data_IF_664628855141
#
_entry.id   IF_664628855141
#
_cell.length_a   1.000
_cell.length_b   1.000
_cell.length_c   1.000
_cell.angle_alpha   90.00
_cell.angle_beta   90.00
_cell.angle_gamma   90.00
#
_symmetry.space_group_name_H-M   'P 1'
#
loop_
_entity.id
_entity.type
_entity.pdbx_description
1 polymer ?
#
# COMPACT_ATOMS: atom_id res chain seq x y z
N UNK A 1 46.87 38.88 13.26
CA UNK A 1 46.65 37.86 13.61
C UNK A 1 45.04 38.10 12.76
N UNK A 2 44.44 36.74 12.43
CA UNK A 2 43.13 36.85 11.95
C UNK A 2 42.97 36.72 10.83
N UNK A 3 43.10 35.96 10.37
CA UNK A 3 42.63 35.47 9.01
C UNK A 3 42.19 34.33 9.30
N UNK A 4 40.92 34.04 10.09
CA UNK A 4 40.27 32.64 10.11
C UNK A 4 39.04 32.93 10.58
N UNK A 5 37.92 32.91 9.00
CA UNK A 5 36.52 32.99 9.37
C UNK A 5 35.88 32.39 8.29
N UNK A 6 36.64 32.58 7.02
CA UNK A 6 36.17 32.22 5.42
C UNK A 6 35.84 31.32 5.15
N UNK A 7 36.38 30.45 5.61
CA UNK A 7 36.49 28.56 5.63
C UNK A 7 35.45 28.07 5.85
N UNK A 8 35.71 28.24 7.37
CA UNK A 8 34.37 28.19 8.18
C UNK A 8 32.90 28.68 8.05
N UNK A 9 33.40 29.78 7.51
CA UNK A 9 31.32 29.94 7.53
C UNK A 9 30.86 29.29 6.01
N UNK A 10 31.77 29.19 5.11
CA UNK A 10 31.65 28.33 3.67
C UNK A 10 31.31 26.58 4.35
N UNK A 11 31.79 26.23 5.15
CA UNK A 11 31.48 24.79 5.36
C UNK A 11 30.65 25.06 6.18
N UNK A 12 29.78 25.37 6.98
CA UNK A 12 28.65 25.14 7.85
C UNK A 12 27.18 25.78 6.68
N UNK A 13 27.83 26.36 5.54
CA UNK A 13 26.58 26.47 4.44
C UNK A 13 26.35 25.31 3.57
N UNK A 14 27.65 24.96 2.92
CA UNK A 14 27.65 23.47 2.72
C UNK A 14 26.46 22.40 3.21
N UNK A 15 27.01 22.06 4.53
CA UNK A 15 26.54 21.39 5.42
C UNK A 15 24.60 21.59 5.68
N UNK A 16 24.59 22.97 5.89
CA UNK A 16 22.80 23.37 5.57
C UNK A 16 22.31 23.06 4.19
N UNK A 17 23.21 23.29 3.02
CA UNK A 17 22.61 23.00 1.73
C UNK A 17 22.26 21.43 1.69
N UNK A 18 23.01 20.36 2.39
CA UNK A 18 23.11 19.38 2.50
C UNK A 18 21.58 18.70 3.07
N UNK A 19 21.17 19.49 3.79
CA UNK A 19 19.91 19.08 4.86
C UNK A 19 18.23 19.12 4.12
N UNK A 20 18.95 19.86 2.77
CA UNK A 20 17.93 19.86 1.69
C UNK A 20 16.79 18.74 1.13
N UNK A 21 15.69 18.50 1.45
CA UNK A 21 14.95 17.45 1.11
C UNK A 21 14.81 15.68 1.65
N UNK A 22 15.02 15.68 2.64
CA UNK A 22 14.35 14.44 3.18
C UNK A 22 12.91 14.65 3.04
N UNK A 23 12.19 14.06 1.58
CA UNK A 23 10.66 14.07 1.81
C UNK A 23 10.62 13.03 2.96
N UNK A 24 10.20 13.51 3.88
CA UNK A 24 9.31 12.32 4.70
C UNK A 24 8.15 12.39 4.03
N UNK A 25 7.43 11.02 3.59
CA UNK A 25 6.22 11.01 3.14
C UNK A 25 5.77 11.12 4.88
N UNK A 26 4.43 12.08 4.67
CA UNK A 26 3.57 12.01 5.82
C UNK A 26 2.47 11.29 6.12
N UNK A 27 2.11 10.39 6.77
CA UNK A 27 0.73 9.60 6.89
C UNK A 27 -0.26 9.83 8.03
N UNK A 28 -1.38 10.95 7.23
CA UNK A 28 -2.29 10.77 8.24
C UNK A 28 -2.97 10.20 8.47
N UNK A 29 -3.59 9.72 9.53
CA UNK A 29 -4.74 8.78 9.51
C UNK A 29 -6.23 9.37 9.64
N UNK A 30 -7.16 8.84 8.52
CA UNK A 30 -8.11 9.74 7.72
C UNK A 30 -9.53 8.82 8.57
N UNK A 31 -9.19 7.74 9.12
CA UNK A 31 -10.10 6.50 9.11
C UNK A 31 -11.76 7.40 10.17
N UNK A 32 -11.29 8.54 10.70
CA UNK A 32 -12.60 8.89 11.38
C UNK A 32 -13.36 10.17 11.47
N UNK A 33 -12.48 10.85 9.94
CA UNK A 33 -13.06 11.95 9.00
C UNK A 33 -14.57 11.08 7.92
N UNK A 34 -14.99 11.94 7.95
CA UNK A 34 -16.25 11.86 6.60
C UNK A 34 -15.44 11.89 5.60
N UNK A 35 -15.47 11.25 4.33
CA UNK A 35 -16.37 9.88 4.35
C UNK A 35 -15.97 8.48 4.74
N UNK A 36 -14.52 8.81 4.90
CA UNK A 36 -13.84 7.22 5.48
C UNK A 36 -14.32 6.80 6.48
N UNK A 37 -14.89 7.51 7.63
CA UNK A 37 -15.32 6.53 8.62
C UNK A 37 -16.34 5.79 8.40
N UNK A 38 -17.58 5.68 7.88
CA UNK A 38 -18.26 5.32 7.16
C UNK A 38 -18.35 3.89 6.24
N UNK A 39 -16.84 3.65 5.91
CA UNK A 39 -15.99 2.54 5.24
C UNK A 39 -15.75 1.41 6.51
N UNK A 40 -15.26 2.12 7.57
CA UNK A 40 -14.60 1.57 8.60
C UNK A 40 -15.66 0.28 9.08
N UNK A 41 -14.77 -0.80 9.54
CA UNK A 41 -15.63 -2.23 10.15
C UNK A 41 -16.95 -2.40 8.88
N UNK A 42 -16.85 -2.26 7.76
CA UNK A 42 -17.65 -2.28 7.12
C UNK A 42 -17.42 -3.79 6.81
N UNK A 43 -17.87 -5.05 5.89
CA UNK A 43 -17.48 -6.06 5.50
C UNK A 43 -17.61 -6.17 4.34
N UNK A 44 -16.34 -6.63 3.54
CA UNK A 44 -16.48 -6.78 2.36
C UNK A 44 -15.83 -8.48 1.70
N UNK A 45 -16.39 -8.64 0.54
CA UNK A 45 -16.29 -9.74 -0.22
C UNK A 45 -14.90 -9.91 -1.66
N UNK A 46 -13.92 -10.37 -1.97
CA UNK A 46 -13.19 -9.90 -2.92
C UNK A 46 -14.10 -10.83 -3.81
N UNK A 47 -13.67 -10.17 -5.26
CA UNK A 47 -14.92 -10.62 -6.26
C UNK A 47 -13.77 -11.31 -7.21
N UNK A 48 -12.62 -11.55 -7.26
CA UNK A 48 -11.38 -12.04 -8.28
C UNK A 48 -10.30 -12.70 -7.65
N UNK A 49 -9.91 -13.79 -8.07
CA UNK A 49 -8.77 -14.37 -7.43
C UNK A 49 -7.49 -13.06 -7.76
N UNK A 50 -6.71 -12.85 -6.42
CA UNK A 50 -5.76 -12.41 -6.33
C UNK A 50 -4.56 -12.99 -6.02
N UNK A 51 -3.45 -12.31 -6.37
CA UNK A 51 -1.84 -12.58 -5.38
C UNK A 51 -1.22 -11.41 -4.72
N UNK A 52 -0.83 -12.14 -3.44
CA UNK A 52 -0.18 -11.15 -2.36
C UNK A 52 1.33 -11.35 -2.71
N UNK A 53 1.77 -10.23 -2.98
CA UNK A 53 3.21 -9.70 -3.29
C UNK A 53 3.98 -8.89 -2.81
N UNK A 54 5.42 -9.43 -1.96
CA UNK A 54 6.69 -8.45 -2.03
C UNK A 54 7.07 -7.75 -3.10
N UNK A 55 7.28 -6.21 -2.85
CA UNK A 55 7.97 -5.94 -4.12
C UNK A 55 9.51 -5.46 -3.34
N UNK A 56 10.60 -5.93 -4.49
CA UNK A 56 12.08 -5.89 -3.76
C UNK A 56 12.15 -4.31 -3.56
N UNK A 57 13.11 -4.43 -2.56
CA UNK A 57 13.28 -3.04 -1.17
C UNK A 57 11.72 -2.42 -0.71
N UNK A 58 10.60 -3.08 -0.89
CA UNK A 58 9.48 -2.43 -0.38
C UNK A 58 9.28 -3.19 1.09
N UNK A 59 9.14 -2.96 2.28
CA UNK A 59 8.49 -3.23 3.45
C UNK A 59 7.14 -4.18 3.42
N UNK A 60 6.60 -3.63 2.97
CA UNK A 60 4.65 -3.92 2.55
C UNK A 60 4.67 -4.48 1.49
N UNK A 61 3.87 -5.77 2.05
CA UNK A 61 3.38 -6.87 0.15
C UNK A 61 1.84 -6.16 0.11
N UNK A 62 1.55 -6.27 -1.21
CA UNK A 62 0.37 -5.47 -1.87
C UNK A 62 -0.24 -6.76 -2.44
N UNK A 63 -1.66 -6.43 -2.96
CA UNK A 63 -2.43 -7.44 -3.41
C UNK A 63 -2.36 -6.67 -5.07
N UNK A 64 -2.01 -7.94 -5.84
CA UNK A 64 -2.07 -7.96 -7.44
C UNK A 64 -2.99 -9.02 -8.18
N UNK A 65 -3.76 -8.58 -8.99
CA UNK A 65 -4.83 -9.31 -9.66
C UNK A 65 -3.90 -10.69 -10.66
N UNK A 66 -4.62 -11.68 -10.46
CA UNK A 66 -4.12 -12.44 -11.46
C UNK A 66 -4.16 -12.24 -13.03
N UNK A 67 -2.85 -12.43 -13.80
CA UNK A 67 -2.90 -12.04 -15.33
C UNK A 67 -2.18 -10.55 -15.10
N UNK A 68 -1.84 -9.80 -14.24
CA UNK A 68 -1.66 -8.54 -14.06
C UNK A 68 0.18 -8.73 -13.81
N UNK A 69 1.01 -7.84 -14.37
CA UNK A 69 2.53 -7.48 -14.56
C UNK A 69 3.49 -8.74 -14.65
N UNK A 70 2.66 -9.71 -15.68
CA UNK A 70 3.63 -11.23 -15.47
C UNK A 70 3.27 -12.21 -14.24
N UNK A 71 2.29 -11.61 -13.66
CA UNK A 71 1.60 -12.53 -12.54
C UNK A 71 0.96 -14.15 -13.29
N UNK A 72 0.69 -15.35 -13.04
CA UNK A 72 0.03 -16.61 -13.26
C UNK A 72 -1.65 -15.99 -13.51
N UNK A 73 -2.15 -16.41 -14.47
CA UNK A 73 -3.46 -16.02 -15.40
C UNK A 73 -4.46 -16.76 -14.38
N UNK A 74 -4.23 -17.75 -13.63
CA UNK A 74 -5.07 -18.07 -12.79
C UNK A 74 -4.46 -18.58 -11.21
N UNK A 75 -5.22 -18.40 -10.09
CA UNK A 75 -4.67 -18.50 -8.90
C UNK A 75 -4.03 -20.10 -8.09
N UNK A 76 -2.65 -19.94 -8.44
CA UNK A 76 -1.92 -21.04 -7.97
C UNK A 76 -1.42 -21.02 -6.81
N UNK A 77 -1.74 -21.74 -5.60
CA UNK A 77 -0.71 -21.53 -4.03
C UNK A 77 0.33 -22.11 -4.38
N UNK A 78 0.70 -23.08 -5.19
CA UNK A 78 2.03 -23.90 -5.62
C UNK A 78 2.92 -22.94 -5.95
N UNK A 79 2.60 -21.72 -6.12
CA UNK A 79 3.50 -20.47 -6.54
C UNK A 79 3.82 -19.36 -5.73
N UNK A 80 3.45 -19.83 -4.31
CA UNK A 80 4.05 -18.85 -3.24
C UNK A 80 5.51 -19.07 -3.30
N UNK A 81 6.13 -17.91 -2.97
CA UNK A 81 7.66 -18.46 -3.12
C UNK A 81 8.04 -17.75 -4.65
N UNK A 82 7.65 -17.95 -6.06
CA UNK A 82 8.27 -17.56 -7.04
C UNK A 82 8.42 -16.05 -7.21
N UNK A 83 9.61 -15.90 -7.82
CA UNK A 83 10.25 -14.70 -8.17
C UNK A 83 10.14 -14.54 -9.38
N UNK A 84 9.09 -12.93 -9.61
CA UNK A 84 8.82 -12.53 -11.22
C UNK A 84 9.38 -11.18 -10.95
N UNK A 85 10.24 -11.02 -11.99
CA UNK A 85 10.49 -9.55 -11.98
C UNK A 85 11.19 -9.35 -10.66
N UNK A 86 10.72 -7.81 -10.58
CA UNK A 86 10.94 -7.26 -8.97
C UNK A 86 10.31 -7.97 -7.78
N UNK A 87 8.82 -8.81 -8.01
CA UNK A 87 8.00 -9.21 -7.33
C UNK A 87 8.16 -10.70 -6.35
N UNK A 88 8.19 -10.90 -5.48
CA UNK A 88 7.77 -12.19 -4.65
C UNK A 88 6.38 -12.23 -4.56
N UNK A 89 6.11 -13.85 -4.85
CA UNK A 89 4.46 -14.27 -4.80
C UNK A 89 4.63 -14.64 -2.80
N UNK A 90 4.20 -14.09 -1.98
CA UNK A 90 4.28 -14.43 -0.74
C UNK A 90 2.72 -15.06 0.05
N UNK A 91 1.93 -14.76 -1.21
CA UNK A 91 0.58 -15.32 -0.30
C UNK A 91 -0.63 -15.69 -1.81
N UNK A 92 -1.79 -15.76 -1.56
CA UNK A 92 -2.88 -16.18 -2.42
C UNK A 92 -4.41 -15.51 -1.48
N UNK A 93 -4.97 -14.80 -2.22
CA UNK A 93 -6.24 -14.40 -1.66
C UNK A 93 -7.23 -14.70 -2.88
N UNK A 94 -8.19 -15.70 -2.17
CA UNK A 94 -8.73 -16.44 -3.13
C UNK A 94 -10.38 -15.36 -3.61
N UNK A 95 -10.98 -15.80 -4.76
CA UNK A 95 -12.63 -14.96 -4.85
C UNK A 95 -13.35 -15.59 -3.51
N UNK A 96 -14.70 -14.92 -3.17
CA UNK A 96 -14.97 -14.72 -2.09
C UNK A 96 -14.55 -14.87 -0.41
N UNK A 97 -13.24 -14.41 -0.77
CA UNK A 97 -12.54 -14.16 0.70
C UNK A 97 -12.79 -13.07 1.07
N UNK A 98 -13.44 -12.98 2.98
CA UNK A 98 -14.09 -11.80 3.21
C UNK A 98 -13.11 -11.11 3.84
N UNK A 99 -13.57 -10.08 4.10
CA UNK A 99 -12.29 -9.03 4.84
C UNK A 99 -13.22 -7.89 5.84
N UNK A 100 -12.46 -7.08 6.57
CA UNK A 100 -13.01 -6.24 7.02
C UNK A 100 -12.04 -4.77 6.88
N UNK A 101 -12.55 -3.59 6.81
CA UNK A 101 -11.86 -2.42 6.77
C UNK A 101 -11.90 -1.73 7.97
N UNK A 102 -10.12 -2.17 8.14
CA UNK A 102 -9.62 -1.69 9.45
C UNK A 102 -9.37 0.02 9.82
N UNK A 103 -8.54 0.71 9.07
CA UNK A 103 -8.35 1.77 8.78
C UNK A 103 -7.71 2.43 7.45
N UNK A 104 -7.69 3.63 7.76
CA UNK A 104 -7.43 4.79 6.06
C UNK A 104 -6.65 5.82 6.68
N UNK A 105 -5.52 5.55 5.51
CA UNK A 105 -4.40 6.76 5.76
C UNK A 105 -4.33 7.22 4.37
N UNK A 106 -3.70 8.94 4.84
CA UNK A 106 -3.55 9.45 3.36
C UNK A 106 -2.56 10.14 3.51
N UNK A 107 -1.83 10.11 1.97
CA UNK A 107 -0.36 10.56 2.12
C UNK A 107 -0.35 12.12 1.55
N UNK A 108 0.01 12.85 2.39
CA UNK A 108 0.35 14.68 2.10
C UNK A 108 0.92 14.94 0.86
N UNK A 109 1.79 13.90 0.26
CA UNK A 109 2.62 14.35 -1.10
C UNK A 109 1.67 14.02 -2.39
N UNK A 110 0.68 13.22 -2.10
CA UNK A 110 0.22 12.56 -3.69
C UNK A 110 -1.06 12.58 -3.39
N UNK A 111 -1.37 13.03 -2.86
CA UNK A 111 -2.79 12.68 -2.20
C UNK A 111 -3.58 11.02 -2.28
N UNK A 112 -2.10 9.87 -2.10
CA UNK A 112 -2.55 9.06 -1.85
C UNK A 112 -3.18 8.52 -0.77
N UNK A 113 -3.84 7.27 -1.45
CA UNK A 113 -4.79 6.92 0.10
C UNK A 113 -4.04 4.95 0.56
N UNK A 114 -3.68 4.84 1.83
CA UNK A 114 -3.40 3.51 2.59
C UNK A 114 -4.48 3.82 2.84
N UNK A 115 -4.73 2.15 2.77
CA UNK A 115 -5.51 1.01 3.52
C UNK A 115 -5.06 0.04 4.07
N UNK A 116 -5.55 -0.57 5.43
CA UNK A 116 -5.46 -1.73 6.41
C UNK A 116 -6.35 -2.04 6.08
N UNK A 117 -6.26 -3.62 5.69
CA UNK A 117 -7.64 -4.75 5.48
C UNK A 117 -6.75 -5.66 6.44
N UNK A 118 -7.94 -6.62 7.07
CA UNK A 118 -7.75 -7.81 7.47
C UNK A 118 -8.03 -8.91 6.36
N UNK A 119 -7.60 -9.23 5.48
CA UNK A 119 -7.89 -10.32 4.23
C UNK A 119 -7.23 -11.51 5.11
N UNK A 120 -8.33 -12.58 5.07
CA UNK A 120 -7.72 -14.05 4.96
C UNK A 120 -6.50 -14.31 3.67
N UNK A 121 -5.15 -14.32 4.04
CA UNK A 121 -4.68 -14.64 3.29
C UNK A 121 -3.79 -16.35 3.30
N UNK A 122 -3.89 -17.06 2.47
CA UNK A 122 -2.76 -18.13 2.41
C UNK A 122 -1.28 -17.89 2.06
N UNK A 123 -0.47 -17.94 2.68
CA UNK A 123 0.95 -17.53 2.88
C UNK A 123 1.89 -18.03 3.47
N UNK A 124 3.12 -18.07 3.81
CA UNK A 124 4.04 -18.71 3.76
C UNK A 124 4.13 -18.73 6.02
N UNK A 125 3.64 -17.43 5.92
CA UNK A 125 3.54 -16.85 7.38
C UNK A 125 2.77 -17.00 8.39
N UNK A 126 1.32 -17.44 7.54
CA UNK A 126 -0.03 -17.32 8.28
C UNK A 126 -0.33 -16.12 9.66
N UNK A 127 -0.10 -15.07 9.04
CA UNK A 127 -0.49 -14.28 9.80
C UNK A 127 -1.05 -13.29 8.72
N UNK A 128 -2.38 -12.86 9.26
CA UNK A 128 -3.12 -11.92 8.64
C UNK A 128 -2.07 -10.63 8.80
N UNK A 129 -2.35 -10.06 7.24
CA UNK A 129 -1.28 -9.14 6.93
C UNK A 129 -2.05 -7.72 6.36
N UNK A 130 -1.61 -6.60 7.05
CA UNK A 130 -1.77 -5.32 6.86
C UNK A 130 -1.52 -5.41 5.26
N UNK A 131 -2.20 -4.72 4.40
CA UNK A 131 -2.26 -4.87 3.07
C UNK A 131 -2.42 -3.73 2.40
N UNK A 132 -1.91 -2.76 1.74
CA UNK A 132 -2.08 -1.94 0.86
C UNK A 132 -2.73 -2.22 0.15
N UNK A 133 -3.97 -1.70 -0.20
CA UNK A 133 -5.36 -2.53 -0.72
C UNK A 133 -5.36 -1.24 -2.04
N UNK A 134 -4.22 -0.50 -2.30
CA UNK A 134 -4.56 0.18 -3.91
C UNK A 134 -4.54 -0.42 -5.01
N UNK A 135 -4.88 -1.62 -5.11
CA UNK A 135 -4.24 -2.74 -6.25
C UNK A 135 -6.23 -3.56 -5.90
N UNK A 136 -6.85 -2.99 -5.25
CA UNK A 136 -8.43 -2.88 -4.69
C UNK A 136 -9.41 -1.84 -5.53
N UNK A 137 -8.58 -0.52 -6.22
CA UNK A 137 -9.18 0.65 -6.21
C UNK A 137 -9.25 0.77 -7.78
N UNK A 138 -10.29 1.95 -8.49
CA UNK A 138 -10.29 2.34 -9.21
C UNK A 138 -10.15 3.83 -9.61
N UNK A 139 -9.11 4.10 -9.84
CA UNK A 139 -8.65 5.74 -9.84
C UNK A 139 -9.01 7.01 -8.49
N UNK A 140 -7.89 7.58 -8.41
CA UNK A 140 -8.78 9.19 -7.45
C UNK A 140 -9.30 9.60 -8.69
N UNK A 141 -10.31 9.60 -8.22
CA UNK A 141 -11.08 10.57 -8.39
C UNK A 141 -11.34 11.92 -8.38
N UNK A 142 -10.99 13.10 -9.24
CA UNK A 142 -11.04 14.32 -8.91
C UNK A 142 -11.63 14.68 -7.39
N UNK A 143 -12.63 13.97 -7.12
CA UNK A 143 -13.40 14.48 -5.66
C UNK A 143 -12.71 13.81 -4.36
N UNK A 144 -11.31 13.26 -4.09
CA UNK A 144 -10.81 12.86 -3.09
C UNK A 144 -11.53 12.07 -2.09
N UNK A 145 -12.28 11.18 -3.23
CA UNK A 145 -13.15 10.20 -1.91
C UNK A 145 -13.08 8.85 -2.39
N UNK A 146 -12.34 8.01 -1.28
CA UNK A 146 -11.79 6.64 -1.34
C UNK A 146 -13.01 5.94 -1.88
N UNK A 147 -13.03 5.02 -3.03
CA UNK A 147 -13.91 3.73 -3.25
C UNK A 147 -12.84 2.51 -3.42
N UNK A 148 -13.75 1.45 -3.38
CA UNK A 148 -13.30 0.26 -4.00
C UNK A 148 -13.83 0.14 -5.23
N UNK A 149 -12.90 -0.73 -6.10
CA UNK A 149 -13.63 -1.26 -7.34
C UNK A 149 -14.79 -2.03 -7.19
N UNK A 150 -16.10 -2.02 -7.62
CA UNK A 150 -17.17 -2.76 -7.39
C UNK A 150 -16.58 -3.73 -8.20
N UNK A 151 -16.08 -4.26 -9.36
CA UNK A 151 -15.49 -5.18 -9.83
C UNK A 151 -15.13 -6.21 -9.35
N UNK A 152 -14.48 -5.94 -8.22
CA UNK A 152 -13.10 -6.08 -7.28
C UNK A 152 -13.39 -6.56 -6.46
N UNK A 153 -14.60 -5.57 -5.26
CA UNK A 153 -15.03 -5.91 -3.60
C UNK A 153 -16.69 -5.56 -3.64
N UNK A 154 -16.98 -6.27 -2.98
CA UNK A 154 -18.34 -5.78 -2.92
C UNK A 154 -18.66 -6.07 -1.44
N UNK A 155 -19.28 -4.38 -0.96
CA UNK A 155 -20.09 -4.58 0.46
C UNK A 155 -21.38 -5.96 0.79
N UNK A 156 -20.83 -6.63 2.08
CA UNK A 156 -21.67 -7.14 2.35
C UNK A 156 -22.20 -6.89 3.31
N UNK A 157 -23.67 -7.41 3.78
CA UNK A 157 -24.06 -7.18 5.03
C UNK A 157 -23.82 -7.81 6.49
#
# INVERSE_FOLDING_TARGET
MKKMNAFFLFSAIIIMLMAGCRTSLTYTDVSDQAPYKELIGKHYVVLKDCYFVSLTGCTEPTIRLCGVNGLPQELDKNRIGDKINNIEIVGVVPRNSKFTLMKIVKYNLDSNIHIEILIPVISFSSKFNDVEASALKKKYTESDVFEFDGDLVMEVP
#
